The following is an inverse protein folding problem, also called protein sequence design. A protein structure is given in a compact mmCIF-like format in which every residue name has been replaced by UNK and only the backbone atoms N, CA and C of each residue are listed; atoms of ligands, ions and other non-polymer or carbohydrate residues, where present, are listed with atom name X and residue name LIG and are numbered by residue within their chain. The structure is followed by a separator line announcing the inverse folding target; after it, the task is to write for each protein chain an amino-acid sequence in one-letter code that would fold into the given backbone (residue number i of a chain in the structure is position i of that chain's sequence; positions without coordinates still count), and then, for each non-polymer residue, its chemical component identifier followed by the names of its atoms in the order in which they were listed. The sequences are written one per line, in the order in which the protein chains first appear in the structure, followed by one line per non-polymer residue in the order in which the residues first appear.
data_IF_867530266771
#
_entry.id   IF_867530266771
#
_cell.length_a   1.000
_cell.length_b   1.000
_cell.length_c   1.000
_cell.angle_alpha   90.00
_cell.angle_beta   90.00
_cell.angle_gamma   90.00
#
_symmetry.space_group_name_H-M   'P 1'
#
loop_
_entity.id
_entity.type
_entity.pdbx_description
1 polymer ?
#
# COMPACT_ATOMS: atom_id res chain seq x y z
N UNK A 1 -14.10 -16.49 -22.03
CA UNK A 1 -14.14 -15.54 -21.35
C UNK A 1 -15.65 -14.63 -21.12
N UNK A 2 -16.37 -15.01 -19.86
CA UNK A 2 -17.40 -14.44 -19.88
C UNK A 2 -17.45 -13.03 -19.61
N UNK A 3 -17.21 -11.70 -20.25
CA UNK A 3 -17.40 -10.77 -19.79
C UNK A 3 -18.75 -10.57 -19.08
N UNK A 4 -18.57 -10.59 -17.97
CA UNK A 4 -19.80 -10.48 -16.38
C UNK A 4 -20.48 -8.72 -16.71
N UNK A 5 -22.03 -8.86 -17.56
CA UNK A 5 -22.68 -7.81 -17.71
C UNK A 5 -22.73 -7.03 -16.15
N UNK A 6 -22.19 -6.61 -15.74
CA UNK A 6 -22.18 -5.31 -14.48
C UNK A 6 -22.39 -4.64 -15.51
N UNK A 7 -23.52 -4.17 -14.71
CA UNK A 7 -24.48 -2.75 -15.43
C UNK A 7 -23.89 -1.65 -15.72
N UNK A 8 -23.74 -1.58 -17.58
CA UNK A 8 -22.35 -0.85 -18.18
C UNK A 8 -22.88 1.01 -17.73
N UNK A 9 -24.42 1.37 -17.20
CA UNK A 9 -24.32 2.33 -16.09
C UNK A 9 -23.82 3.05 -15.96
N UNK A 10 -23.15 1.99 -14.72
CA UNK A 10 -22.18 2.47 -13.43
C UNK A 10 -20.38 3.22 -14.09
N UNK A 11 -20.37 2.50 -15.36
CA UNK A 11 -18.65 2.39 -15.49
C UNK A 11 -19.06 3.52 -16.66
N UNK A 12 -20.09 3.65 -17.68
CA UNK A 12 -20.35 5.13 -19.08
C UNK A 12 -20.71 5.90 -18.76
N UNK A 13 -20.14 6.78 -19.51
CA UNK A 13 -20.51 8.19 -19.62
C UNK A 13 -20.53 9.32 -18.47
N UNK A 14 -19.05 8.33 -17.01
CA UNK A 14 -19.13 9.56 -16.02
C UNK A 14 -18.22 10.66 -16.45
N UNK A 15 -18.30 11.70 -15.48
CA UNK A 15 -17.92 13.04 -15.73
C UNK A 15 -17.72 13.08 -14.31
N UNK A 16 -16.32 14.18 -14.28
CA UNK A 16 -15.46 14.80 -12.88
C UNK A 16 -15.54 15.87 -13.49
N UNK A 17 -15.40 17.00 -11.63
CA UNK A 17 -14.76 18.25 -11.74
C UNK A 17 -14.91 18.45 -10.85
N UNK A 18 -13.43 19.76 -10.72
CA UNK A 18 -12.90 20.16 -9.15
C UNK A 18 -14.03 21.02 -8.49
N UNK A 19 -14.37 21.10 -7.23
CA UNK A 19 -14.76 22.38 -6.51
C UNK A 19 -14.15 22.47 -5.40
N UNK A 20 -13.42 23.91 -5.53
CA UNK A 20 -12.77 24.50 -4.08
C UNK A 20 -12.99 25.99 -4.14
N UNK A 21 -13.86 25.84 -2.94
CA UNK A 21 -14.41 27.02 -1.96
C UNK A 21 -15.52 27.89 -2.98
N UNK A 22 -16.46 26.93 -3.92
CA UNK A 22 -17.51 27.20 -4.84
C UNK A 22 -17.08 27.23 -6.18
N UNK A 23 -16.09 27.19 -6.44
CA UNK A 23 -15.37 27.44 -7.62
C UNK A 23 -15.37 26.11 -8.43
N UNK A 24 -15.46 26.37 -9.52
CA UNK A 24 -16.07 24.66 -9.90
C UNK A 24 -15.03 24.23 -11.45
N UNK A 25 -14.50 23.62 -11.88
CA UNK A 25 -13.73 23.31 -12.82
C UNK A 25 -14.52 23.00 -13.84
N UNK A 26 -14.37 22.99 -15.15
CA UNK A 26 -14.88 22.20 -16.34
C UNK A 26 -14.73 20.62 -16.34
N UNK A 27 -15.91 20.13 -16.45
CA UNK A 27 -16.42 18.50 -17.04
C UNK A 27 -15.56 17.79 -17.78
N UNK A 28 -14.70 16.67 -16.70
CA UNK A 28 -13.88 16.15 -17.97
C UNK A 28 -14.34 14.74 -17.57
N UNK A 29 -14.59 13.92 -18.93
CA UNK A 29 -14.83 12.11 -18.73
C UNK A 29 -14.31 11.47 -17.71
N UNK A 30 -14.89 10.49 -17.32
CA UNK A 30 -13.82 9.59 -16.66
C UNK A 30 -13.33 8.23 -17.54
N UNK A 31 -12.85 7.31 -17.81
CA UNK A 31 -12.47 6.53 -18.59
C UNK A 31 -12.33 5.21 -18.31
N UNK A 32 -11.85 5.74 -16.66
CA UNK A 32 -11.52 4.23 -16.09
C UNK A 32 -11.30 4.09 -14.62
N UNK A 33 -11.36 3.64 -13.99
CA UNK A 33 -11.56 3.03 -12.43
C UNK A 33 -12.79 3.53 -11.98
N UNK A 34 -12.55 2.67 -10.55
CA UNK A 34 -14.31 2.50 -9.77
C UNK A 34 -14.59 3.97 -9.40
N UNK A 35 -15.85 4.03 -9.11
CA UNK A 35 -15.92 5.62 -8.05
C UNK A 35 -15.22 5.38 -7.20
N UNK A 36 -14.31 6.65 -6.49
CA UNK A 36 -14.20 6.95 -5.31
C UNK A 36 -14.95 7.25 -4.36
N UNK A 37 -15.25 6.59 -3.68
CA UNK A 37 -16.20 6.89 -1.89
C UNK A 37 -17.63 6.31 -2.05
N UNK A 38 -17.50 5.08 -3.09
CA UNK A 38 -18.95 4.03 -3.68
C UNK A 38 -18.87 3.27 -2.65
N UNK A 39 -19.86 2.55 -2.01
CA UNK A 39 -19.55 1.26 -1.23
C UNK A 39 -19.24 -0.02 -1.98
N UNK A 40 -19.60 0.24 -3.68
CA UNK A 40 -19.17 -0.96 -4.40
C UNK A 40 -17.76 -0.30 -5.10
N UNK A 41 -17.28 0.29 -4.79
CA UNK A 41 -15.58 0.30 -5.79
C UNK A 41 -14.78 -0.45 -5.10
N UNK A 42 -14.39 -0.49 -3.73
CA UNK A 42 -13.13 -1.44 -3.51
C UNK A 42 -13.72 -2.79 -3.47
N UNK A 43 -15.29 -3.40 -3.67
CA UNK A 43 -15.43 -4.80 -3.60
C UNK A 43 -15.34 -4.90 -5.67
N UNK A 44 -15.57 -4.01 -6.08
CA UNK A 44 -15.24 -3.89 -8.04
C UNK A 44 -13.41 -4.09 -7.92
N UNK A 45 -13.16 -3.60 -7.22
CA UNK A 45 -11.33 -3.88 -7.06
C UNK A 45 -10.83 -4.71 -7.07
N UNK A 46 -11.22 -5.66 -5.64
CA UNK A 46 -11.24 -6.85 -5.57
C UNK A 46 -11.73 -8.04 -6.33
N UNK A 47 -12.34 -7.74 -6.94
CA UNK A 47 -12.64 -8.74 -7.82
C UNK A 47 -11.95 -8.51 -9.11
N UNK A 48 -11.64 -7.31 -9.33
CA UNK A 48 -10.68 -7.22 -10.67
C UNK A 48 -9.20 -7.77 -10.31
N UNK A 49 -8.40 -7.61 -9.40
CA UNK A 49 -7.23 -7.82 -8.62
C UNK A 49 -7.33 -9.35 -8.71
N UNK A 50 -8.93 -10.46 -8.44
CA UNK A 50 -8.57 -11.45 -7.84
C UNK A 50 -7.74 -12.84 -8.58
N UNK A 51 -7.23 -12.37 -9.96
CA UNK A 51 -6.59 -13.27 -10.71
C UNK A 51 -5.05 -13.19 -11.00
N UNK A 52 -4.54 -11.72 -10.29
CA UNK A 52 -3.53 -11.74 -10.09
C UNK A 52 -2.49 -12.89 -10.23
N UNK A 53 -2.59 -13.80 -9.00
CA UNK A 53 -1.91 -14.61 -8.58
C UNK A 53 -2.00 -15.68 -9.22
N UNK A 54 -2.18 -15.61 -10.59
CA UNK A 54 -2.70 -16.62 -11.36
C UNK A 54 -1.33 -16.99 -12.39
N UNK A 55 -0.80 -17.98 -11.97
CA UNK A 55 0.60 -18.31 -12.79
C UNK A 55 1.36 -18.04 -12.07
N UNK A 56 1.39 -17.39 -11.00
CA UNK A 56 3.18 -16.81 -9.95
C UNK A 56 3.23 -18.16 -8.72
N UNK A 57 4.50 -18.53 -9.18
CA UNK A 57 5.32 -19.64 -8.19
C UNK A 57 5.24 -19.55 -6.92
N UNK A 58 5.66 -17.54 -6.72
CA UNK A 58 6.02 -16.96 -5.41
C UNK A 58 4.86 -16.90 -4.95
N UNK A 59 5.06 -17.34 -3.31
CA UNK A 59 3.90 -16.73 -2.55
C UNK A 59 3.39 -15.19 -2.54
N UNK A 60 2.18 -14.89 -3.05
CA UNK A 60 1.73 -13.61 -3.08
C UNK A 60 0.58 -13.10 -2.20
N UNK A 61 0.65 -11.94 -1.33
CA UNK A 61 -0.16 -11.78 -0.51
C UNK A 61 -1.04 -10.48 -0.99
N UNK A 62 -2.23 -10.74 -1.14
CA UNK A 62 -2.82 -9.46 -1.73
C UNK A 62 -3.63 -8.66 -0.57
N UNK A 63 -3.35 -7.28 -0.17
CA UNK A 63 -4.45 -6.77 1.21
C UNK A 63 -4.77 -5.27 0.08
N UNK A 64 -6.27 -5.16 -0.38
CA UNK A 64 -6.70 -4.25 -1.22
C UNK A 64 -5.42 -3.70 -2.41
N UNK A 65 -4.98 -3.02 -2.52
CA UNK A 65 -4.26 -2.14 -3.76
C UNK A 65 -2.44 -2.64 -3.23
N UNK A 66 -2.54 -3.22 -1.68
CA UNK A 66 -1.08 -3.31 -1.68
C UNK A 66 -1.17 -5.04 -1.91
N UNK A 67 0.08 -5.32 -2.35
CA UNK A 67 0.70 -6.81 -3.00
C UNK A 67 1.91 -6.84 -2.61
N UNK A 68 1.94 -8.00 -2.07
CA UNK A 68 3.32 -8.34 -1.86
C UNK A 68 4.05 -9.89 -2.04
N UNK A 69 4.91 -10.58 -2.58
CA UNK A 69 5.37 -11.14 -3.47
C UNK A 69 7.14 -11.78 -2.25
N UNK A 70 6.56 -12.78 -1.97
CA UNK A 70 7.63 -13.68 -0.68
C UNK A 70 8.11 -14.73 -1.71
N UNK A 71 9.57 -14.70 -1.76
CA UNK A 71 9.60 -16.33 -2.34
C UNK A 71 11.48 -16.82 -1.60
N UNK A 72 11.74 -17.86 -1.53
CA UNK A 72 13.05 -18.51 -1.29
C UNK A 72 13.68 -17.84 -2.87
N UNK A 73 15.35 -17.56 -1.96
CA UNK A 73 16.24 -17.19 -3.12
C UNK A 73 17.73 -17.07 -2.56
N UNK A 74 17.99 -18.76 -2.68
CA UNK A 74 19.37 -19.58 -2.25
C UNK A 74 19.84 -19.99 -3.69
N UNK A 75 19.16 -20.23 -4.78
CA UNK A 75 20.10 -20.90 -6.12
C UNK A 75 19.57 -20.16 -7.09
N UNK A 76 20.59 -20.32 -8.09
CA UNK A 76 20.27 -19.73 -9.47
C UNK A 76 18.80 -19.68 -9.98
N UNK A 77 17.93 -21.25 -9.96
CA UNK A 77 16.37 -21.77 -10.21
C UNK A 77 15.56 -21.18 -9.38
N UNK A 78 15.90 -20.61 -8.03
CA UNK A 78 14.58 -19.61 -7.15
C UNK A 78 14.67 -18.57 -7.63
N UNK A 79 16.07 -17.59 -7.91
CA UNK A 79 16.14 -16.23 -8.65
C UNK A 79 15.50 -16.65 -10.24
N UNK A 80 15.42 -17.23 -11.03
CA UNK A 80 14.68 -17.42 -12.18
C UNK A 80 13.30 -17.33 -12.05
N UNK A 81 12.79 -18.32 -10.75
CA UNK A 81 11.68 -18.32 -10.78
C UNK A 81 10.99 -16.86 -10.44
N UNK A 82 11.36 -15.88 -9.66
CA UNK A 82 11.39 -14.73 -9.01
C UNK A 82 11.22 -13.76 -10.15
N UNK A 83 12.29 -14.12 -10.94
CA UNK A 83 12.13 -13.38 -12.60
C UNK A 83 11.02 -13.59 -13.41
N UNK A 84 10.79 -14.91 -13.89
CA UNK A 84 9.34 -15.41 -14.23
C UNK A 84 7.96 -14.74 -13.81
N UNK A 85 7.67 -14.72 -12.34
CA UNK A 85 6.89 -14.13 -11.69
C UNK A 85 6.34 -12.52 -11.94
N UNK A 86 7.80 -11.91 -11.87
CA UNK A 86 7.97 -10.69 -12.22
C UNK A 86 7.36 -9.98 -13.13
N UNK A 87 7.97 -10.97 -14.23
CA UNK A 87 7.46 -10.81 -15.90
C UNK A 87 6.17 -11.51 -15.99
N UNK A 88 5.16 -12.14 -15.46
CA UNK A 88 4.11 -12.57 -15.12
C UNK A 88 3.05 -11.61 -14.93
N UNK A 89 3.86 -10.92 -13.82
CA UNK A 89 2.95 -9.85 -13.37
C UNK A 89 2.88 -8.72 -14.44
N UNK A 90 3.79 -8.00 -14.88
CA UNK A 90 3.85 -7.04 -16.16
C UNK A 90 2.93 -7.31 -16.93
N UNK A 91 2.81 -8.58 -17.53
CA UNK A 91 1.98 -9.16 -18.36
C UNK A 91 0.87 -9.19 -18.09
N UNK A 92 0.04 -9.57 -16.85
CA UNK A 92 -0.88 -9.19 -16.22
C UNK A 92 -1.09 -7.67 -16.21
N UNK A 93 -0.49 -7.00 -15.58
CA UNK A 93 -0.70 -5.25 -15.76
C UNK A 93 -0.90 -4.74 -17.35
N UNK A 94 -0.47 -5.29 -18.17
CA UNK A 94 -0.50 -4.68 -19.55
C UNK A 94 -2.08 -5.28 -20.37
N UNK A 95 -1.84 -6.85 -20.16
CA UNK A 95 -3.62 -7.37 -20.12
C UNK A 95 -4.61 -6.71 -19.63
N UNK A 96 -4.61 -6.35 -18.62
CA UNK A 96 -6.03 -5.63 -17.96
C UNK A 96 -5.44 -4.23 -17.64
N UNK A 97 -5.03 -3.63 -18.25
CA UNK A 97 -4.88 -2.10 -18.60
C UNK A 97 -4.73 -1.38 -17.68
N UNK A 98 -3.78 -2.20 -16.34
CA UNK A 98 -3.41 -1.34 -15.14
C UNK A 98 -1.70 -1.12 -15.63
N UNK A 99 -0.50 -0.34 -14.77
CA UNK A 99 -0.35 -0.59 -14.50
C UNK A 99 0.96 -0.02 -13.47
N UNK A 100 1.63 -1.14 -12.70
CA UNK A 100 2.58 -0.45 -11.18
C UNK A 100 3.17 0.47 -11.61
N UNK A 101 3.43 1.30 -10.16
CA UNK A 101 3.92 2.48 -10.06
C UNK A 101 5.59 1.83 -9.08
N UNK A 102 6.55 1.92 -10.45
CA UNK A 102 7.72 1.12 -9.89
C UNK A 102 8.35 2.32 -8.91
N UNK A 103 8.29 3.34 -8.35
CA UNK A 103 8.89 4.21 -7.72
C UNK A 103 8.72 3.64 -6.02
N UNK A 104 7.42 3.07 -5.67
CA UNK A 104 6.82 2.11 -4.62
C UNK A 104 6.87 1.30 -4.65
N UNK A 105 7.70 0.30 -5.25
CA UNK A 105 8.08 -0.60 -5.52
C UNK A 105 9.86 -0.83 -4.72
N UNK A 106 10.02 -2.06 -3.70
CA UNK A 106 11.14 -2.24 -3.03
C UNK A 106 11.07 -4.41 -2.74
N UNK A 107 11.91 -3.91 -2.72
CA UNK A 107 13.18 -5.41 -2.38
C UNK A 107 13.12 -5.53 -0.98
N UNK A 108 13.16 -6.14 -0.23
CA UNK A 108 14.27 -6.48 0.76
C UNK A 108 14.65 -8.14 1.08
N UNK A 109 15.86 -8.15 1.04
CA UNK A 109 16.73 -9.36 1.02
C UNK A 109 16.84 -10.02 2.98
N UNK A 110 16.33 -10.74 2.91
CA UNK A 110 16.23 -11.56 4.00
C UNK A 110 17.09 -13.09 4.06
N UNK A 111 17.31 -13.12 5.24
CA UNK A 111 18.80 -14.19 5.33
C UNK A 111 19.79 -14.23 4.86
N UNK A 112 20.78 -14.87 5.47
CA UNK A 112 22.55 -15.15 5.04
C UNK A 112 22.36 -15.74 4.00
N UNK A 113 21.71 -16.21 3.25
CA UNK A 113 21.81 -17.26 1.93
C UNK A 113 20.75 -16.69 0.82
N UNK A 114 20.57 -15.42 1.14
CA UNK A 114 20.03 -14.53 0.20
C UNK A 114 21.16 -14.78 -1.00
N UNK A 115 21.07 -14.86 -1.92
CA UNK A 115 22.13 -13.86 -2.73
C UNK A 115 22.09 -12.54 -3.81
N UNK A 116 20.82 -11.74 -2.86
CA UNK A 116 20.95 -9.79 -2.91
C UNK A 116 21.12 -9.72 -4.38
N UNK A 117 19.96 -9.84 -4.99
CA UNK A 117 20.49 -9.81 -6.56
C UNK A 117 19.63 -8.72 -7.15
N UNK A 118 19.53 -7.77 -7.92
CA UNK A 118 19.11 -6.58 -8.03
C UNK A 118 17.93 -7.54 -9.41
N UNK A 119 16.70 -6.74 -9.18
CA UNK A 119 15.24 -7.16 -9.73
C UNK A 119 15.08 -5.93 -10.69
N UNK A 120 14.07 -6.22 -11.60
CA UNK A 120 13.72 -4.70 -12.50
C UNK A 120 12.29 -5.37 -12.76
N UNK A 121 11.35 -4.35 -12.81
CA UNK A 121 10.31 -4.40 -13.53
C UNK A 121 10.20 -3.15 -14.14
N UNK A 122 9.25 -3.41 -15.66
CA UNK A 122 9.04 -2.47 -17.03
C UNK A 122 10.70 -2.06 -17.00
N UNK A 123 11.91 -2.82 -16.86
CA UNK A 123 13.13 -2.67 -17.00
C UNK A 123 13.21 -1.22 -16.41
N UNK A 124 12.61 -1.18 -15.27
CA UNK A 124 13.61 -0.33 -14.47
C UNK A 124 14.61 -1.32 -13.16
N UNK A 125 15.57 -0.89 -12.50
CA UNK A 125 16.08 -1.52 -11.08
C UNK A 125 14.71 -0.96 -10.17
N UNK A 126 14.18 -2.18 -9.41
CA UNK A 126 13.62 -1.69 -7.95
C UNK A 126 14.19 -1.58 -6.88
N UNK A 127 13.76 -0.63 -6.17
CA UNK A 127 15.02 -0.11 -4.77
C UNK A 127 14.90 -1.33 -4.22
N UNK A 128 16.26 -1.59 -3.27
CA UNK A 128 16.48 -2.61 -2.24
C UNK A 128 16.42 -1.69 -0.94
N UNK A 129 15.56 -2.17 -0.07
CA UNK A 129 15.45 -1.65 1.46
C UNK A 129 15.34 -2.39 2.45
N UNK A 130 16.31 -2.04 3.65
CA UNK A 130 16.58 -2.61 4.95
C UNK A 130 15.83 -3.08 5.98
N UNK A 131 14.62 -2.03 5.64
CA UNK A 131 13.42 -1.99 6.69
C UNK A 131 12.01 -1.72 5.23
N UNK A 132 11.14 -2.58 5.81
CA UNK A 132 9.59 -1.91 5.22
C UNK A 132 8.77 -2.24 6.25
N UNK A 133 7.46 -0.91 5.66
CA UNK A 133 6.51 -0.84 6.90
C UNK A 133 5.01 -1.70 6.01
N UNK A 134 4.81 -2.43 6.64
CA UNK A 134 3.72 -3.54 6.01
C UNK A 134 2.75 -3.34 6.99
N UNK A 135 1.30 -3.06 6.33
CA UNK A 135 0.32 -2.60 7.40
C UNK A 135 -0.06 -2.01 8.53
N UNK A 136 1.52 -1.38 8.42
CA UNK A 136 1.11 -0.32 9.50
C UNK A 136 2.47 -1.25 10.59
N UNK A 137 3.28 -2.30 10.41
CA UNK A 137 4.35 -2.77 11.26
C UNK A 137 5.46 -2.56 10.37
N UNK A 138 6.60 -2.11 10.77
CA UNK A 138 7.78 -1.81 10.42
C UNK A 138 8.56 -3.29 10.61
N UNK A 139 9.00 -3.71 9.52
CA UNK A 139 9.80 -5.26 8.76
C UNK A 139 11.11 -4.82 8.84
N UNK A 140 12.48 -5.72 9.23
CA UNK A 140 13.61 -4.94 9.20
C UNK A 140 14.14 -6.41 8.13
N UNK A 141 14.88 -6.46 7.50
CA UNK A 141 15.80 -7.77 6.97
C UNK A 141 16.20 -8.60 8.13
N UNK A 142 16.64 -8.49 9.24
CA UNK A 142 17.14 -9.19 10.16
C UNK A 142 16.03 -9.78 10.61
N UNK A 143 14.44 -9.59 10.39
CA UNK A 143 13.37 -9.86 11.58
C UNK A 143 13.40 -9.49 12.87
N UNK A 144 14.21 -9.01 13.56
CA UNK A 144 13.89 -8.16 14.73
C UNK A 144 13.34 -7.63 15.61
N UNK A 145 12.80 -6.34 14.17
CA UNK A 145 11.58 -5.62 14.51
C UNK A 145 11.74 -4.37 15.72
N UNK A 146 13.38 -4.00 15.54
CA UNK A 146 13.88 -3.37 16.50
C UNK A 146 12.70 -2.01 16.11
N UNK A 147 13.16 -1.49 15.09
CA UNK A 147 12.23 0.01 14.09
C UNK A 147 10.71 -0.29 15.20
N UNK A 148 10.34 -1.32 14.68
CA UNK A 148 8.78 -1.48 15.24
C UNK A 148 8.77 -0.51 16.57
N UNK A 149 9.21 -1.58 17.41
CA UNK A 149 9.70 -1.06 18.63
C UNK A 149 9.97 0.23 19.50
N UNK A 150 11.26 0.53 18.41
CA UNK A 150 11.26 1.95 19.02
C UNK A 150 10.06 2.77 18.49
N UNK A 151 9.52 2.73 17.12
CA UNK A 151 8.51 3.66 16.69
C UNK A 151 7.14 3.43 17.21
N UNK A 152 6.59 2.73 17.81
CA UNK A 152 5.90 1.93 18.76
C UNK A 152 6.15 2.89 20.56
N UNK A 153 7.28 2.38 20.66
CA UNK A 153 7.32 3.54 22.52
C UNK A 153 7.64 5.34 21.90
N UNK A 154 8.06 5.76 20.57
CA UNK A 154 7.62 6.91 20.76
C UNK A 154 6.83 7.89 20.60
N UNK A 155 5.77 6.98 19.88
CA UNK A 155 4.51 7.32 19.98
C UNK A 155 3.49 7.08 20.99
N UNK A 156 3.74 6.20 21.66
CA UNK A 156 3.14 6.13 23.08
C UNK A 156 4.10 7.16 24.22
N UNK A 157 4.92 7.54 24.01
CA UNK A 157 5.41 9.01 24.94
C UNK A 157 4.89 10.03 24.01
N UNK A 158 5.29 10.64 22.99
CA UNK A 158 4.37 11.41 22.33
C UNK A 158 2.94 11.57 23.19
N UNK A 159 1.85 10.80 23.14
CA UNK A 159 0.77 10.32 23.86
C UNK A 159 0.81 10.69 25.31
N UNK A 160 1.49 10.27 25.86
CA UNK A 160 1.99 10.47 27.36
C UNK A 160 2.22 11.90 27.22
N UNK A 161 2.85 12.34 26.47
CA UNK A 161 3.40 14.28 26.59
C UNK A 161 2.01 14.79 26.68
N UNK A 162 1.73 14.59 25.72
CA UNK A 162 -0.10 15.31 25.27
C UNK A 162 -0.87 14.98 26.51
N UNK A 163 -1.33 14.00 26.90
CA UNK A 163 -1.79 13.54 28.40
C UNK A 163 -1.32 14.62 29.43
N UNK A 164 -0.29 14.12 29.76
CA UNK A 164 0.86 15.65 30.99
C UNK A 164 0.23 16.44 31.06
N UNK A 165 0.10 17.74 29.43
CA UNK A 165 0.02 18.61 29.19
C UNK A 165 -1.13 19.09 29.73
N UNK A 166 -2.11 18.14 28.92
CA UNK A 166 -3.43 18.43 29.28
C UNK A 166 -4.10 18.56 30.49
N UNK A 167 -3.51 17.62 31.03
CA UNK A 167 -3.64 17.34 32.64
C UNK A 167 -3.04 18.71 33.61
N UNK A 168 -1.95 19.20 33.15
CA UNK A 168 -1.47 20.26 34.08
C UNK A 168 -2.21 21.50 33.93
N UNK A 169 -2.98 22.12 32.02
CA UNK A 169 -3.44 22.72 32.10
C UNK A 169 -4.94 22.73 33.08
N UNK A 170 -5.46 21.45 32.67
CA UNK A 170 -7.04 21.54 33.87
C UNK A 170 -6.77 21.82 35.39
N UNK A 171 -5.70 21.70 35.72
CA UNK A 171 -5.16 21.42 36.85
C UNK A 171 -5.29 23.26 37.40
N UNK A 172 -4.40 23.60 36.36
CA UNK A 172 -4.17 24.97 36.49
C UNK A 172 -5.00 25.90 36.45
N UNK A 173 -6.38 25.76 35.66
CA UNK A 173 -7.61 26.00 34.83
C UNK A 173 -8.53 26.05 36.91
N UNK A 174 -8.29 24.57 37.23
CA UNK A 174 -8.99 24.43 38.26
C UNK A 174 -8.82 25.12 39.31
N UNK A 175 -7.05 25.30 39.62
CA UNK A 175 -6.23 26.29 40.91
C UNK A 175 -6.70 27.50 41.06
N UNK A 176 -6.96 28.25 39.50
CA UNK A 176 -7.48 30.00 39.22
C UNK A 176 -8.64 29.93 39.83
N UNK A 177 -10.26 29.04 39.20
CA UNK A 177 -11.20 28.68 39.69
C UNK A 177 -11.89 28.79 41.44
N UNK A 178 -10.77 28.19 42.29
CA UNK A 178 -10.47 27.93 43.55
C UNK A 178 -10.51 29.11 44.04
N UNK A 179 -9.36 30.26 43.87
CA UNK A 179 -8.52 31.37 44.42
C UNK A 179 -9.42 32.64 44.14
N UNK A 180 -10.64 32.68 42.96
CA UNK A 180 -11.55 33.65 43.35
C UNK A 180 -12.79 33.47 44.32
N UNK A 181 -12.53 33.92 45.93
CA UNK A 181 -12.99 34.14 46.42
C UNK A 181 -12.81 34.79 47.55
#
# INVERSE_FOLDING_TARGET
MQKNKLDNRLFSGRKQRVVIRGEKSQWLNVYSGVPQGSVIGPILFLIYINNLPTGIKSKINIFADDTKMASKVDTVEDEKIVNDDLEALQNWTITNGMKFNVDKFSVMHCGRLNRNIDYKLYGQKICVTESEKDLGVIINNDMKFKDQVASAAKKANKTLGMIKDISSMLIKKLLKCCMVR
#
